data_IF_021762730638
#
_entry.id   IF_021762730638
#
_cell.length_a   1.000
_cell.length_b   1.000
_cell.length_c   1.000
_cell.angle_alpha   90.00
_cell.angle_beta   90.00
_cell.angle_gamma   90.00
#
_symmetry.space_group_name_H-M   'P 1'
#
loop_
_entity.id
_entity.type
_entity.pdbx_description
1 polymer ?
#
# COMPACT_ATOMS: atom_id res chain seq x y z
N UNK A 1 -3.54 43.91 16.84
CA UNK A 1 -2.66 42.68 17.42
C UNK A 1 -3.44 41.35 16.73
N UNK A 2 -3.03 41.07 15.87
CA UNK A 2 -4.00 39.46 15.13
C UNK A 2 -3.25 37.98 15.36
N UNK A 3 -4.44 37.79 16.38
CA UNK A 3 -4.37 35.91 16.84
C UNK A 3 -3.83 35.76 15.42
N UNK A 4 -2.93 34.70 15.37
CA UNK A 4 -2.97 33.49 14.63
C UNK A 4 -2.31 32.52 15.17
N UNK A 5 -3.38 31.95 15.90
CA UNK A 5 -3.15 30.55 16.14
C UNK A 5 -2.14 29.31 15.59
N UNK A 6 -1.32 28.97 15.18
CA UNK A 6 -0.61 28.12 14.46
C UNK A 6 -0.69 26.85 14.99
N UNK A 7 -2.04 26.45 15.13
CA UNK A 7 -2.14 24.66 15.48
C UNK A 7 -1.69 24.22 14.41
N UNK A 8 -0.85 23.53 14.60
CA UNK A 8 0.27 23.20 13.67
C UNK A 8 -0.21 21.96 13.96
N UNK A 9 -0.88 21.63 12.75
CA UNK A 9 -1.50 19.85 12.33
C UNK A 9 -0.82 19.51 11.43
N UNK A 10 0.34 19.38 11.75
CA UNK A 10 1.31 18.38 11.37
C UNK A 10 1.62 17.10 11.96
N UNK A 11 0.67 16.45 13.38
CA UNK A 11 1.50 15.66 13.96
C UNK A 11 0.76 14.39 14.44
N UNK A 12 -0.20 13.85 13.00
CA UNK A 12 -0.80 12.60 13.01
C UNK A 12 -1.02 11.69 11.56
N UNK A 13 0.51 12.22 10.80
CA UNK A 13 0.68 11.28 9.94
C UNK A 13 1.56 9.75 10.63
N UNK A 14 0.97 8.55 10.51
CA UNK A 14 1.51 7.54 11.17
C UNK A 14 2.35 7.46 10.52
N UNK A 15 3.60 6.98 11.27
CA UNK A 15 5.07 6.82 10.66
C UNK A 15 5.06 5.29 10.52
N UNK A 16 5.79 5.33 8.98
CA UNK A 16 5.77 4.04 9.09
C UNK A 16 7.46 4.09 9.41
N UNK A 17 7.38 2.46 10.14
CA UNK A 17 8.34 1.61 10.79
C UNK A 17 9.55 0.88 9.76
N UNK A 18 8.88 -0.19 9.21
CA UNK A 18 9.15 -1.03 8.34
C UNK A 18 8.14 -1.81 7.41
N UNK A 19 9.11 -2.62 6.41
CA UNK A 19 8.12 -3.14 4.91
C UNK A 19 8.81 -4.45 5.38
N UNK A 20 8.06 -5.13 5.10
CA UNK A 20 8.31 -6.94 4.84
C UNK A 20 7.45 -7.61 3.89
N UNK A 21 8.05 -8.99 3.58
CA UNK A 21 7.08 -9.59 3.21
C UNK A 21 6.68 -10.69 4.02
N UNK A 22 5.53 -11.05 4.07
CA UNK A 22 4.52 -12.25 4.65
C UNK A 22 3.52 -12.57 3.42
N UNK A 23 4.01 -14.21 3.61
CA UNK A 23 3.21 -15.22 2.71
C UNK A 23 3.12 -14.79 1.57
N UNK A 24 4.11 -14.15 0.73
CA UNK A 24 4.27 -13.41 -0.46
C UNK A 24 3.33 -12.30 -0.73
N UNK A 25 3.23 -11.91 0.36
CA UNK A 25 2.13 -10.23 0.64
C UNK A 25 3.18 -9.14 1.30
N UNK A 26 3.29 -7.77 0.41
CA UNK A 26 3.67 -6.73 0.79
C UNK A 26 2.79 -6.36 2.28
N UNK A 27 3.80 -6.11 3.07
CA UNK A 27 2.96 -5.74 4.75
C UNK A 27 3.97 -4.25 5.09
N UNK A 28 3.37 -3.82 5.36
CA UNK A 28 4.27 -2.01 6.33
C UNK A 28 3.71 -2.07 7.32
N UNK A 29 4.23 -1.57 8.54
CA UNK A 29 3.93 -1.66 9.86
C UNK A 29 4.09 -0.10 9.94
N UNK A 30 3.21 0.25 10.74
CA UNK A 30 2.53 1.75 11.25
C UNK A 30 3.01 1.98 12.54
N UNK A 31 3.86 3.13 13.30
CA UNK A 31 2.83 3.43 14.89
C UNK A 31 1.97 4.28 14.91
N UNK A 32 1.44 3.83 15.37
CA UNK A 32 -0.55 5.03 15.65
C UNK A 32 -0.08 5.21 16.83
N UNK A 33 -0.04 6.09 17.22
CA UNK A 33 0.20 7.09 18.90
C UNK A 33 -0.56 6.85 19.73
N UNK A 34 -1.75 6.57 19.68
CA UNK A 34 -2.60 5.91 20.36
C UNK A 34 -2.75 3.88 20.91
N UNK A 35 -2.83 3.54 19.38
CA UNK A 35 -3.40 2.15 19.60
C UNK A 35 -1.86 0.92 18.88
N UNK A 36 -0.82 1.70 19.47
CA UNK A 36 0.49 0.80 19.25
C UNK A 36 1.46 0.74 17.48
N UNK A 37 1.22 -0.75 17.37
CA UNK A 37 1.88 -0.90 16.09
C UNK A 37 0.61 -1.49 15.43
N UNK A 38 0.29 -0.86 13.74
CA UNK A 38 -0.03 -1.25 12.98
C UNK A 38 0.26 -1.86 11.71
N UNK A 39 -0.02 -2.87 11.40
CA UNK A 39 -0.02 -3.68 10.19
C UNK A 39 -0.97 -3.66 9.23
N UNK A 40 -0.65 -3.33 7.90
CA UNK A 40 -1.68 -3.44 6.60
C UNK A 40 -0.21 -4.11 5.79
N UNK A 41 -1.36 -4.84 4.99
CA UNK A 41 -0.90 -6.04 3.85
C UNK A 41 -1.48 -4.98 2.55
N UNK A 42 -0.61 -5.01 1.14
CA UNK A 42 -1.28 -4.40 -0.19
C UNK A 42 -1.85 -4.89 -0.35
N UNK A 43 -3.49 -4.96 -0.55
CA UNK A 43 -4.08 -5.68 -1.82
C UNK A 43 -4.45 -4.99 -3.17
N UNK A 44 -4.57 -5.63 -4.03
CA UNK A 44 -5.53 -4.84 -5.12
C UNK A 44 -5.38 -3.08 -5.17
N UNK A 45 -3.75 -2.73 -4.66
CA UNK A 45 -3.56 -1.52 -5.07
C UNK A 45 -4.36 -0.42 -4.01
N UNK A 46 -4.56 -0.81 -2.62
CA UNK A 46 -4.74 -0.22 -2.11
C UNK A 46 -4.04 -0.95 -0.48
N UNK A 47 -3.57 -0.21 0.58
CA UNK A 47 -3.43 -1.01 1.76
C UNK A 47 -4.86 -1.08 2.68
N UNK A 48 -4.62 -2.39 2.96
CA UNK A 48 -5.59 -2.86 4.08
C UNK A 48 -5.33 -3.74 5.43
N UNK A 49 -6.24 -3.11 6.27
CA UNK A 49 -5.68 -4.07 7.66
C UNK A 49 -5.24 -5.46 7.65
N UNK A 50 -4.21 -5.52 8.03
CA UNK A 50 -2.74 -7.13 7.94
C UNK A 50 -3.74 -7.28 9.19
N UNK A 51 -2.82 -8.85 9.58
CA UNK A 51 -2.35 -9.99 10.43
C UNK A 51 -1.86 -8.61 12.20
N UNK A 52 -2.24 -9.03 13.40
CA UNK A 52 -2.25 -8.65 13.74
C UNK A 52 -0.49 -9.28 14.83
N UNK A 53 0.45 -8.91 14.37
CA UNK A 53 2.02 -9.20 14.73
C UNK A 53 1.93 -9.31 15.95
N UNK A 54 1.17 -8.86 17.16
CA UNK A 54 0.99 -9.19 18.65
C UNK A 54 0.75 -11.01 18.48
N UNK A 55 -0.62 -11.65 17.85
CA UNK A 55 -0.68 -13.08 17.40
C UNK A 55 0.16 -13.37 16.75
N UNK A 56 0.67 -13.34 15.32
CA UNK A 56 1.24 -14.30 14.66
C UNK A 56 2.89 -14.02 15.17
N UNK A 57 3.64 -14.80 14.46
CA UNK A 57 4.86 -14.91 14.90
C UNK A 57 5.56 -14.84 13.58
N UNK A 58 6.02 -13.10 13.66
CA UNK A 58 6.23 -12.75 12.29
C UNK A 58 7.75 -12.97 11.99
N UNK A 59 7.06 -14.16 10.60
CA UNK A 59 8.61 -14.91 10.03
C UNK A 59 8.91 -14.27 9.16
N UNK A 60 8.54 -12.73 8.38
CA UNK A 60 8.48 -12.05 7.63
C UNK A 60 9.95 -11.68 6.94
N UNK A 61 10.33 -11.90 6.00
CA UNK A 61 11.31 -10.66 5.51
C UNK A 61 11.59 -9.36 5.41
N UNK A 62 12.20 -8.86 6.27
CA UNK A 62 12.50 -7.39 6.59
C UNK A 62 13.31 -7.08 4.97
N UNK A 63 12.02 -5.86 4.79
CA UNK A 63 12.68 -5.38 3.31
C UNK A 63 12.84 -3.71 3.47
N UNK A 64 13.63 -3.48 2.53
CA UNK A 64 13.82 -1.72 2.40
C UNK A 64 12.74 -0.97 1.75
N UNK A 65 12.64 -0.12 2.12
CA UNK A 65 11.27 0.91 1.47
C UNK A 65 11.55 0.81 -0.36
N UNK A 66 12.98 1.20 -0.91
CA UNK A 66 13.09 0.78 -2.08
C UNK A 66 12.49 -0.31 -2.62
N UNK A 67 13.09 -1.84 -2.19
CA UNK A 67 12.41 -2.71 -2.28
C UNK A 67 11.12 -3.13 -2.15
N UNK A 68 10.06 -2.55 -1.18
CA UNK A 68 8.92 -2.67 -1.22
C UNK A 68 8.09 -2.02 -2.71
N UNK A 69 8.61 -0.51 -2.90
CA UNK A 69 8.28 -0.05 -3.91
C UNK A 69 8.51 -0.85 -5.12
N UNK A 70 9.53 -1.10 -5.44
CA UNK A 70 10.02 -1.99 -6.59
C UNK A 70 8.70 -3.23 -6.27
N UNK A 71 8.62 -4.04 -5.69
CA UNK A 71 7.25 -4.82 -5.53
C UNK A 71 6.39 -4.55 -5.59
N UNK A 72 5.78 -3.72 -4.92
CA UNK A 72 4.65 -2.78 -5.58
C UNK A 72 4.29 -2.32 -7.15
N UNK A 73 5.49 -2.07 -7.53
CA UNK A 73 5.51 -1.56 -8.88
C UNK A 73 5.59 -2.82 -9.96
N UNK A 74 6.02 -4.22 -9.37
CA UNK A 74 5.93 -5.56 -10.25
C UNK A 74 4.99 -6.15 -10.19
N UNK A 75 4.01 -6.39 -8.57
CA UNK A 75 2.89 -6.87 -8.92
C UNK A 75 1.67 -5.67 -9.49
N UNK A 76 1.83 -4.45 -8.99
CA UNK A 76 0.66 -3.57 -10.05
C UNK A 76 1.13 -3.53 -11.49
N UNK A 77 2.39 -4.17 -12.09
CA UNK A 77 2.20 -4.03 -13.48
C UNK A 77 1.20 -4.62 -14.15
N UNK A 78 0.73 -5.66 -13.52
CA UNK A 78 -0.36 -7.00 -14.40
C UNK A 78 -1.78 -6.68 -14.20
N UNK A 79 -2.09 -5.82 -14.07
CA UNK A 79 -3.41 -4.92 -13.90
C UNK A 79 -3.19 -3.95 -15.82
N UNK A 80 -2.41 -4.23 -16.50
CA UNK A 80 -2.76 -3.84 -17.65
C UNK A 80 -4.49 -4.14 -18.17
N UNK A 81 -4.79 -2.96 -18.29
CA UNK A 81 -6.69 -2.92 -18.11
C UNK A 81 -6.73 -3.51 -19.69
N UNK A 82 -7.07 -4.43 -20.29
CA UNK A 82 -6.96 -5.21 -21.76
C UNK A 82 -8.07 -3.78 -22.09
N UNK A 83 -8.09 -3.05 -22.75
CA UNK A 83 -8.87 -2.44 -23.49
C UNK A 83 -10.00 -3.50 -23.97
N UNK A 84 -10.98 -3.35 -23.81
CA UNK A 84 -12.24 -4.17 -23.55
C UNK A 84 -12.17 -4.55 -25.35
N UNK A 85 -11.74 -5.55 -25.46
CA UNK A 85 -12.01 -6.31 -27.20
C UNK A 85 -13.56 -6.30 -27.68
N UNK A 86 -13.73 -5.63 -28.68
CA UNK A 86 -15.23 -5.66 -28.78
C UNK A 86 -15.87 -4.82 -29.53
N UNK A 87 -15.30 -4.30 -30.84
CA UNK A 87 -16.29 -3.88 -31.82
C UNK A 87 -15.21 -3.03 -33.09
N UNK A 88 -14.51 -4.42 -33.91
CA UNK A 88 -14.43 -4.00 -35.15
C UNK A 88 -16.02 -4.51 -36.25
N UNK A 89 -15.90 -3.36 -36.44
CA UNK A 89 -17.01 -3.78 -37.47
C UNK A 89 -16.46 -3.97 -38.45
N UNK A 90 -16.26 -5.44 -39.31
CA UNK A 90 -16.12 -5.80 -40.76
C UNK A 90 -16.40 -4.93 -42.39
N UNK A 91 -15.72 -5.17 -42.41
CA UNK A 91 -15.33 -4.54 -44.64
C UNK A 91 -16.92 -4.65 -45.07
N UNK A 92 -17.15 -3.24 -45.39
CA UNK A 92 -17.41 -3.57 -47.04
C UNK A 92 -17.44 -2.14 -47.91
N UNK A 93 -16.35 -1.98 -48.81
CA UNK A 93 -16.59 -1.58 -49.86
C UNK A 93 -18.01 -1.38 -50.67
N UNK A 94 -17.90 0.07 -51.05
CA UNK A 94 -17.95 -0.09 -52.73
C UNK A 94 -17.01 0.84 -53.46
#
# INVERSE_FOLDING_TARGET
MNMFSNSDTTKNQPIILWYALYKGELCRIRKQFAVGLLCEVWREGVWVAGPDFSAADFTGRMISEAEARNWVRLHFRTKTVRPADGGSPKRERP
#
